data_IF_023617591329
#
_entry.id   IF_023617591329
#
_cell.length_a   1.000
_cell.length_b   1.000
_cell.length_c   1.000
_cell.angle_alpha   90.00
_cell.angle_beta   90.00
_cell.angle_gamma   90.00
#
_symmetry.space_group_name_H-M   'P 1'
#
loop_
_entity.id
_entity.type
_entity.pdbx_description
1 polymer ?
#
# COMPACT_ATOMS: atom_id res chain seq x y z
N UNK A 1 35.74 -4.08 -25.92
CA UNK A 1 33.74 -4.97 -25.47
C UNK A 1 34.21 -5.24 -24.37
N UNK A 2 34.44 -4.44 -23.52
CA UNK A 2 34.05 -4.57 -21.86
C UNK A 2 33.26 -3.41 -21.52
N UNK A 3 33.15 -2.46 -22.02
CA UNK A 3 32.14 -1.63 -22.00
C UNK A 3 30.80 -1.18 -21.79
N UNK A 4 30.11 -2.66 -23.06
CA UNK A 4 29.21 -2.63 -23.79
C UNK A 4 28.03 -3.99 -22.62
N UNK A 5 29.09 -4.43 -21.95
CA UNK A 5 28.30 -5.79 -21.36
C UNK A 5 28.09 -4.75 -19.47
N UNK A 6 28.83 -4.12 -18.89
CA UNK A 6 28.41 -2.95 -18.35
C UNK A 6 27.21 -2.42 -18.20
N UNK A 7 26.98 -1.43 -19.31
CA UNK A 7 25.65 -0.94 -19.89
C UNK A 7 24.35 -1.90 -19.66
N UNK A 8 24.64 -3.14 -20.06
CA UNK A 8 23.41 -4.05 -20.34
C UNK A 8 23.02 -4.61 -18.63
N UNK A 9 23.91 -4.64 -18.10
CA UNK A 9 24.16 -5.09 -16.47
C UNK A 9 23.71 -4.12 -15.30
N UNK A 10 23.89 -2.93 -15.76
CA UNK A 10 23.59 -1.72 -15.08
C UNK A 10 22.21 -1.26 -15.22
N UNK A 11 21.38 -1.69 -16.75
CA UNK A 11 20.13 -1.53 -17.25
C UNK A 11 19.15 -2.99 -16.49
N UNK A 12 19.90 -4.29 -16.33
CA UNK A 12 19.17 -5.12 -15.32
C UNK A 12 19.16 -4.81 -14.35
N UNK A 13 19.70 -4.17 -13.44
CA UNK A 13 19.65 -3.84 -11.62
C UNK A 13 18.62 -2.54 -11.95
N UNK A 14 18.27 -2.20 -12.99
CA UNK A 14 17.04 -1.61 -12.70
C UNK A 14 16.13 -2.55 -12.69
N UNK A 15 15.77 -3.56 -11.80
CA UNK A 15 14.39 -3.89 -11.51
C UNK A 15 13.56 -2.96 -11.40
N UNK A 16 12.66 -2.72 -12.62
CA UNK A 16 11.56 -1.37 -12.48
C UNK A 16 10.81 -1.29 -11.07
N UNK A 17 11.05 -0.75 -9.78
CA UNK A 17 10.27 -0.64 -8.92
C UNK A 17 8.75 -0.07 -9.48
N UNK A 18 8.20 -1.74 -9.32
CA UNK A 18 6.37 -1.06 -9.59
C UNK A 18 6.10 -0.33 -8.85
N UNK A 19 5.95 0.79 -9.11
CA UNK A 19 5.68 2.00 -8.19
C UNK A 19 3.89 1.69 -7.96
N UNK A 20 3.69 0.78 -7.05
CA UNK A 20 2.39 0.50 -6.88
C UNK A 20 1.64 1.79 -5.52
N UNK A 21 0.56 2.07 -5.98
CA UNK A 21 -0.40 2.98 -4.93
C UNK A 21 -0.56 2.40 -4.11
N UNK A 22 -0.87 1.57 -3.84
CA UNK A 22 -1.07 0.67 -2.40
C UNK A 22 -1.05 -0.94 -2.74
N UNK A 23 -1.60 -1.56 -1.57
CA UNK A 23 -2.06 -3.43 -1.38
C UNK A 23 -3.38 -3.67 -1.30
N UNK A 24 -4.13 -4.46 -1.74
CA UNK A 24 -5.06 -5.24 -1.33
C UNK A 24 -4.47 -6.73 -0.68
N UNK A 25 -4.40 -7.02 0.75
CA UNK A 25 -4.20 -7.68 1.26
C UNK A 25 -5.11 -9.02 1.90
N UNK A 26 -5.03 -10.13 1.49
CA UNK A 26 -5.79 -11.36 1.88
C UNK A 26 -5.15 -12.18 2.87
N UNK A 27 -5.88 -12.28 4.14
CA UNK A 27 -5.27 -13.59 4.90
C UNK A 27 -6.38 -14.86 4.27
N UNK A 28 -5.97 -15.93 4.37
CA UNK A 28 -6.75 -16.49 4.37
C UNK A 28 -6.47 -17.38 5.33
N UNK A 29 -7.67 -17.81 6.16
CA UNK A 29 -7.78 -18.71 7.83
C UNK A 29 -7.76 -19.83 7.42
N UNK A 30 -9.36 -20.50 6.57
CA UNK A 30 -9.67 -21.61 6.83
C UNK A 30 -10.43 -22.04 4.89
N UNK A 31 -9.84 -23.26 4.71
CA UNK A 31 -10.65 -23.90 3.76
C UNK A 31 -11.58 -25.34 4.34
N UNK A 32 -12.77 -25.51 3.89
CA UNK A 32 -13.32 -27.30 4.06
C UNK A 32 -14.00 -27.52 3.09
N UNK A 33 -13.45 -28.72 2.84
CA UNK A 33 -14.36 -29.79 1.77
C UNK A 33 -13.72 -31.28 2.07
N UNK A 34 -14.86 -31.13 3.30
CA UNK A 34 -14.58 -32.44 3.84
C UNK A 34 -15.09 -33.98 3.11
N UNK A 35 -15.53 -33.48 2.01
CA UNK A 35 -16.25 -34.65 0.93
C UNK A 35 -14.89 -34.83 -0.06
N UNK A 36 -14.12 -34.28 -0.03
CA UNK A 36 -13.19 -33.86 -1.49
C UNK A 36 -14.16 -33.79 -3.01
N UNK A 37 -15.14 -32.84 -2.80
CA UNK A 37 -15.80 -33.01 -4.18
C UNK A 37 -15.51 -31.39 -4.62
N UNK A 38 -15.86 -31.58 -6.16
CA UNK A 38 -15.97 -30.15 -6.86
C UNK A 38 -17.21 -29.94 -6.58
N UNK A 39 -17.37 -28.40 -7.31
CA UNK A 39 -18.96 -27.53 -7.41
C UNK A 39 -19.66 -28.62 -8.19
N UNK A 40 -19.88 -29.36 -9.15
CA UNK A 40 -20.82 -30.90 -9.41
C UNK A 40 -21.15 -31.79 -8.82
N UNK A 41 -20.35 -31.42 -7.36
CA UNK A 41 -20.17 -32.96 -6.72
C UNK A 41 -19.61 -34.18 -6.70
N UNK A 42 -18.73 -34.06 -7.93
CA UNK A 42 -17.57 -35.51 -8.14
C UNK A 42 -16.66 -34.85 -7.58
N UNK A 43 -15.80 -36.53 -7.54
CA UNK A 43 -14.87 -36.39 -6.61
C UNK A 43 -13.75 -36.07 -7.32
N UNK A 44 -12.80 -35.07 -6.85
CA UNK A 44 -11.34 -34.35 -7.64
C UNK A 44 -10.81 -34.97 -8.10
N UNK A 45 -10.55 -36.09 -7.88
CA UNK A 45 -9.54 -37.12 -8.03
C UNK A 45 -10.40 -38.54 -8.36
N UNK A 46 -11.40 -38.53 -8.92
CA UNK A 46 -12.34 -40.07 -8.88
C UNK A 46 -12.56 -40.28 -7.55
N UNK A 47 -13.81 -41.41 -7.96
CA UNK A 47 -14.12 -42.03 -6.52
C UNK A 47 -13.56 -43.33 -6.67
N UNK A 48 -13.93 -43.91 -5.27
CA UNK A 48 -13.17 -45.93 -5.52
C UNK A 48 -14.29 -46.41 -5.97
N UNK A 49 -14.67 -47.78 -5.96
CA UNK A 49 -15.42 -48.57 -6.11
C UNK A 49 -16.68 -48.33 -5.48
N UNK A 50 -16.78 -47.49 -3.96
CA UNK A 50 -17.52 -47.17 -3.49
C UNK A 50 -17.99 -46.24 -3.54
N UNK A 51 -17.71 -45.07 -4.30
CA UNK A 51 -18.16 -44.22 -4.57
C UNK A 51 -17.42 -42.81 -3.73
N UNK A 52 -16.07 -43.31 -2.83
CA UNK A 52 -16.16 -42.33 -2.22
C UNK A 52 -14.68 -41.93 -2.79
N UNK A 53 -14.85 -40.79 -2.11
CA UNK A 53 -13.60 -39.43 -2.38
C UNK A 53 -11.87 -39.83 -1.67
N UNK A 54 -11.25 -40.77 -2.13
CA UNK A 54 -9.90 -41.09 -1.48
C UNK A 54 -9.09 -40.50 -1.99
N UNK A 55 -8.82 -39.80 -2.93
CA UNK A 55 -7.53 -39.18 -3.30
C UNK A 55 -8.18 -37.84 -3.01
N UNK A 56 -7.01 -37.15 -2.10
CA UNK A 56 -7.34 -35.67 -1.84
C UNK A 56 -7.20 -34.62 -3.08
N UNK A 57 -8.24 -33.58 -3.27
CA UNK A 57 -8.09 -32.52 -4.28
C UNK A 57 -6.56 -31.55 -3.83
N UNK A 58 -6.22 -31.10 -5.39
CA UNK A 58 -4.75 -30.19 -4.89
C UNK A 58 -4.83 -28.93 -5.53
N UNK A 59 -5.56 -28.31 -4.46
CA UNK A 59 -6.12 -26.85 -4.11
C UNK A 59 -5.05 -26.21 -4.58
N UNK A 60 -5.61 -25.07 -5.09
CA UNK A 60 -5.06 -23.96 -5.35
C UNK A 60 -6.34 -22.88 -5.87
N UNK A 61 -5.47 -21.42 -5.79
CA UNK A 61 -6.62 -20.68 -5.67
C UNK A 61 -6.01 -19.43 -6.98
N UNK A 62 -7.53 -18.93 -7.29
CA UNK A 62 -7.64 -17.85 -7.96
C UNK A 62 -8.06 -15.88 -7.49
N UNK A 63 -7.28 -15.32 -7.52
CA UNK A 63 -8.01 -13.96 -6.97
C UNK A 63 -8.07 -13.10 -8.29
N UNK A 64 -9.18 -12.08 -8.42
CA UNK A 64 -9.65 -11.44 -8.92
C UNK A 64 -9.92 -10.04 -8.35
N UNK A 65 -9.40 -9.16 -8.40
CA UNK A 65 -9.99 -7.89 -7.89
C UNK A 65 -9.71 -6.66 -8.79
N UNK A 66 -11.28 -6.43 -8.59
CA UNK A 66 -11.86 -5.55 -9.96
C UNK A 66 -12.45 -4.23 -8.85
N UNK A 67 -12.78 -2.71 -9.48
CA UNK A 67 -13.56 -2.08 -9.39
C UNK A 67 -15.29 -2.42 -9.61
N UNK A 68 -16.00 -1.65 -8.94
CA UNK A 68 -17.39 -2.17 -9.51
C UNK A 68 -17.94 -1.22 -10.47
N UNK A 69 -17.98 -2.09 -11.51
CA UNK A 69 -18.53 -1.09 -12.72
C UNK A 69 -20.20 -1.72 -12.79
N UNK A 70 -21.16 -0.96 -12.94
CA UNK A 70 -22.29 -1.15 -13.47
C UNK A 70 -22.58 -1.99 -15.05
N UNK A 71 -21.95 -1.51 -15.36
CA UNK A 71 -21.69 -1.85 -17.44
C UNK A 71 -21.28 -3.86 -17.06
N UNK A 72 -20.04 -4.00 -16.12
CA UNK A 72 -19.91 -4.99 -16.37
C UNK A 72 -19.67 -6.00 -15.02
N UNK A 73 -21.30 -5.95 -14.61
CA UNK A 73 -22.01 -6.53 -13.54
C UNK A 73 -23.87 -7.24 -14.04
N UNK A 74 -23.56 -7.41 -15.51
CA UNK A 74 -24.44 -7.92 -15.95
C UNK A 74 -24.68 -9.27 -15.87
N UNK A 75 -25.21 -10.08 -14.69
CA UNK A 75 -25.57 -10.98 -14.54
C UNK A 75 -25.57 -12.38 -15.94
N UNK A 76 -25.57 -11.90 -16.68
CA UNK A 76 -25.70 -12.53 -18.19
C UNK A 76 -24.22 -12.68 -18.83
N UNK A 77 -23.62 -11.91 -18.60
CA UNK A 77 -21.88 -11.72 -19.23
C UNK A 77 -21.10 -12.93 -18.80
N UNK A 78 -20.52 -14.05 -19.34
CA UNK A 78 -20.11 -15.52 -19.59
C UNK A 78 -18.81 -14.48 -19.24
N UNK A 79 -18.30 -15.40 -17.85
CA UNK A 79 -16.75 -15.21 -17.47
C UNK A 79 -15.89 -15.35 -18.30
N UNK A 80 -15.29 -14.18 -19.07
CA UNK A 80 -14.09 -14.51 -20.13
C UNK A 80 -12.83 -15.14 -19.71
N UNK A 81 -12.52 -15.96 -20.10
CA UNK A 81 -10.99 -16.30 -19.79
C UNK A 81 -9.63 -15.82 -19.71
N UNK A 82 -10.02 -14.57 -20.23
CA UNK A 82 -8.81 -13.32 -20.32
C UNK A 82 -9.17 -12.80 -18.69
N UNK A 83 -7.55 -12.60 -18.47
CA UNK A 83 -8.17 -11.74 -17.14
C UNK A 83 -8.33 -10.03 -17.35
N UNK A 84 -8.65 -9.59 -18.56
CA UNK A 84 -9.03 -8.24 -18.75
C UNK A 84 -9.92 -7.84 -17.83
N UNK A 85 -10.91 -8.80 -17.01
CA UNK A 85 -12.24 -8.21 -16.24
C UNK A 85 -11.66 -7.90 -14.71
N UNK A 86 -10.17 -8.13 -14.46
CA UNK A 86 -9.72 -8.15 -12.94
C UNK A 86 -9.00 -6.62 -13.20
N UNK A 87 -9.64 -5.36 -13.17
CA UNK A 87 -9.19 -3.92 -13.31
C UNK A 87 -8.10 -3.62 -12.32
N UNK A 88 -7.95 -3.96 -11.04
CA UNK A 88 -7.02 -3.79 -10.06
C UNK A 88 -6.15 -4.76 -9.55
N UNK A 89 -6.00 -6.25 -9.92
CA UNK A 89 -5.33 -7.18 -9.71
C UNK A 89 -5.84 -8.26 -10.06
N UNK A 90 -4.32 -8.91 -10.26
CA UNK A 90 -5.40 -10.77 -10.43
C UNK A 90 -3.96 -11.56 -9.83
N UNK A 91 -4.19 -12.59 -9.20
CA UNK A 91 -3.10 -13.56 -8.56
C UNK A 91 -3.82 -15.15 -8.85
N UNK A 92 -2.49 -15.94 -8.66
CA UNK A 92 -2.73 -17.50 -8.64
C UNK A 92 -1.49 -17.96 -7.81
N UNK A 93 -2.41 -18.64 -6.86
CA UNK A 93 -1.05 -19.62 -5.77
C UNK A 93 -0.85 -20.73 -6.44
N UNK A 94 0.70 -21.15 -6.02
CA UNK A 94 0.72 -22.57 -6.35
C UNK A 94 -0.13 -23.44 -5.42
N UNK A 95 -0.50 -24.64 -5.66
CA UNK A 95 -1.06 -25.83 -4.63
C UNK A 95 -0.76 -25.23 -2.92
N UNK A 96 -1.77 -25.12 -2.27
CA UNK A 96 -1.78 -24.63 -1.21
C UNK A 96 -2.17 -26.00 0.02
N UNK A 97 -2.86 -26.84 -0.96
CA UNK A 97 -2.68 -27.98 0.04
C UNK A 97 -4.01 -29.35 -0.75
N UNK A 98 -4.75 -29.72 0.36
CA UNK A 98 -5.40 -31.00 0.29
C UNK A 98 -7.18 -30.47 0.37
N UNK A 99 -8.07 -31.42 0.39
CA UNK A 99 -9.21 -30.93 0.71
C UNK A 99 -9.88 -29.64 2.23
N UNK A 100 -9.02 -30.20 2.97
CA UNK A 100 -9.20 -29.38 4.30
C UNK A 100 -7.66 -28.62 4.64
N UNK A 101 -8.01 -27.49 4.94
CA UNK A 101 -6.49 -26.67 4.76
C UNK A 101 -6.90 -25.69 5.84
N UNK A 102 -6.10 -25.62 7.13
CA UNK A 102 -5.72 -24.38 8.21
C UNK A 102 -4.89 -23.79 7.70
N UNK A 103 -4.88 -22.49 6.76
CA UNK A 103 -3.65 -21.68 6.54
C UNK A 103 -3.44 -20.97 7.47
N UNK A 104 -3.59 -20.94 8.56
CA UNK A 104 -3.00 -20.26 9.46
C UNK A 104 -1.68 -20.83 10.30
N UNK A 105 -1.33 -22.56 9.96
CA UNK A 105 -0.79 -23.50 10.34
C UNK A 105 0.53 -23.46 8.91
N UNK A 106 0.12 -23.04 8.00
CA UNK A 106 1.56 -23.17 6.93
C UNK A 106 2.31 -22.20 7.59
N UNK A 107 3.52 -22.65 6.69
CA UNK A 107 4.49 -21.95 6.53
C UNK A 107 4.44 -20.48 6.76
N UNK A 108 5.25 -19.68 7.66
CA UNK A 108 5.16 -17.80 7.40
C UNK A 108 4.86 -17.29 6.40
N UNK A 109 4.08 -17.00 5.78
CA UNK A 109 3.35 -15.81 4.59
C UNK A 109 3.02 -16.91 3.51
N UNK A 110 2.72 -18.12 4.04
CA UNK A 110 1.73 -18.86 2.73
C UNK A 110 0.18 -18.45 2.87
N UNK A 111 -0.11 -18.00 3.54
CA UNK A 111 -1.34 -17.78 4.30
C UNK A 111 -1.83 -16.22 3.56
N UNK A 112 -1.02 -15.36 2.97
CA UNK A 112 -1.16 -14.45 2.93
C UNK A 112 -1.16 -13.81 1.48
N UNK A 113 -2.13 -13.29 1.15
CA UNK A 113 -2.11 -12.66 -0.74
C UNK A 113 -1.76 -11.63 -0.75
N UNK A 114 -1.10 -11.12 -1.51
CA UNK A 114 -0.92 -9.27 -1.79
C UNK A 114 -0.95 -8.96 -3.15
N UNK A 115 -2.22 -8.39 -3.26
CA UNK A 115 -2.47 -8.19 -4.89
C UNK A 115 -2.23 -6.39 -4.70
N UNK A 116 -1.06 -6.03 -5.52
CA UNK A 116 -1.29 -4.68 -5.58
C UNK A 116 -1.72 -4.07 -6.69
N UNK A 117 -1.75 -2.52 -6.16
CA UNK A 117 -2.92 -1.75 -7.67
C UNK A 117 -1.60 -0.70 -7.45
N UNK A 118 -1.96 0.11 -8.74
CA UNK A 118 -1.27 1.10 -9.57
C UNK A 118 -1.48 2.44 -9.55
N UNK A 119 -3.24 2.44 -9.34
CA UNK A 119 -4.12 3.90 -9.82
C UNK A 119 -4.58 4.17 -8.52
N UNK A 120 -5.11 5.05 -8.14
CA UNK A 120 -6.07 5.51 -7.32
C UNK A 120 -6.94 4.54 -6.93
N UNK A 121 -6.79 4.25 -5.45
CA UNK A 121 -8.20 3.31 -4.90
C UNK A 121 -9.63 3.74 -4.97
N UNK A 122 -10.79 3.48 -5.58
CA UNK A 122 -11.71 4.26 -5.63
C UNK A 122 -12.46 3.88 -4.30
N UNK A 123 -12.10 3.15 -3.45
CA UNK A 123 -13.02 2.54 -2.17
C UNK A 123 -13.94 1.54 -2.41
N UNK A 124 -14.58 1.84 -3.41
CA UNK A 124 -15.63 0.37 -4.49
C UNK A 124 -15.38 -0.51 -4.95
N UNK A 125 -15.15 -2.23 -4.37
CA UNK A 125 -14.65 -3.09 -5.00
C UNK A 125 -15.13 -4.35 -4.95
N UNK A 126 -14.71 -5.52 -6.59
CA UNK A 126 -15.80 -6.66 -6.10
C UNK A 126 -14.20 -7.60 -6.10
N UNK A 127 -14.50 -8.74 -5.27
CA UNK A 127 -12.67 -9.54 -4.80
C UNK A 127 -13.79 -11.28 -5.44
N UNK A 128 -13.70 -11.54 -6.43
CA UNK A 128 -13.70 -13.02 -6.64
C UNK A 128 -12.79 -14.16 -6.61
N UNK A 129 -12.88 -14.81 -5.89
CA UNK A 129 -12.06 -15.88 -5.40
C UNK A 129 -12.31 -17.52 -5.61
N UNK A 130 -11.98 -17.31 -6.61
CA UNK A 130 -11.98 -19.12 -7.46
C UNK A 130 -11.17 -20.21 -6.32
N UNK A 131 -11.57 -21.25 -5.96
CA UNK A 131 -10.69 -22.16 -5.62
C UNK A 131 -10.68 -23.74 -6.48
N UNK A 132 -9.77 -23.75 -6.74
CA UNK A 132 -10.10 -25.07 -7.69
C UNK A 132 -8.86 -26.10 -7.07
N UNK A 133 -9.14 -27.46 -8.30
CA UNK A 133 -8.93 -28.50 -7.91
C UNK A 133 -7.87 -28.65 -9.35
N UNK A 134 -6.47 -28.59 -9.52
CA UNK A 134 -5.38 -28.64 -10.14
C UNK A 134 -5.30 -30.03 -10.72
N UNK A 135 -5.36 -30.12 -12.33
CA UNK A 135 -5.86 -31.55 -13.12
C UNK A 135 -4.39 -32.02 -14.09
N UNK A 136 -3.46 -31.21 -13.67
CA UNK A 136 -2.22 -31.17 -14.30
C UNK A 136 -1.53 -31.94 -13.67
N UNK A 137 -0.55 -32.81 -14.50
CA UNK A 137 0.26 -33.71 -14.63
C UNK A 137 1.79 -33.27 -14.04
N UNK A 138 2.43 -32.28 -13.56
CA UNK A 138 3.27 -32.29 -13.22
C UNK A 138 3.04 -31.18 -12.12
N UNK A 139 1.67 -31.15 -11.70
CA UNK A 139 1.28 -30.16 -10.13
C UNK A 139 1.44 -28.98 -10.33
N UNK A 140 1.69 -28.13 -11.49
CA UNK A 140 2.09 -26.57 -11.31
C UNK A 140 0.92 -26.12 -11.90
N UNK A 141 0.26 -25.48 -11.28
CA UNK A 141 -0.88 -24.80 -12.04
C UNK A 141 -0.94 -23.35 -12.39
N UNK A 142 -0.96 -22.80 -13.36
CA UNK A 142 -0.73 -21.90 -14.71
C UNK A 142 -1.71 -21.10 -14.74
N UNK A 143 -2.10 -20.13 -14.93
CA UNK A 143 -3.07 -19.45 -16.06
C UNK A 143 -3.77 -20.06 -17.52
N UNK A 144 -4.94 -20.35 -17.49
CA UNK A 144 -5.46 -21.36 -18.38
C UNK A 144 -5.03 -23.16 -17.88
N UNK A 145 -4.77 -23.36 -17.21
CA UNK A 145 -3.86 -25.02 -16.92
C UNK A 145 -5.57 -25.81 -16.44
N UNK A 146 -5.30 -26.82 -17.15
CA UNK A 146 -6.58 -28.11 -16.69
C UNK A 146 -6.39 -27.94 -15.28
N UNK A 147 -7.61 -27.65 -15.03
CA UNK A 147 -8.38 -27.73 -13.26
C UNK A 147 -9.57 -28.19 -13.39
N UNK A 148 -10.56 -27.88 -12.30
CA UNK A 148 -11.87 -28.12 -12.02
C UNK A 148 -12.20 -27.10 -10.49
N UNK A 149 -13.53 -26.19 -10.75
CA UNK A 149 -14.00 -25.28 -9.98
C UNK A 149 -14.07 -26.39 -8.15
N UNK A 150 -13.78 -26.11 -7.57
CA UNK A 150 -13.93 -26.62 -6.02
C UNK A 150 -15.26 -25.29 -5.55
N UNK A 151 -15.20 -24.43 -6.05
CA UNK A 151 -15.85 -23.25 -5.08
C UNK A 151 -15.50 -21.99 -5.12
N UNK A 152 -16.75 -20.83 -5.94
CA UNK A 152 -16.42 -19.87 -6.11
C UNK A 152 -17.13 -18.80 -5.11
N UNK A 153 -15.93 -17.99 -4.62
CA UNK A 153 -16.55 -16.95 -3.52
C UNK A 153 -16.86 -15.55 -4.33
N UNK A 154 -17.77 -14.74 -3.94
CA UNK A 154 -17.02 -12.88 -4.42
C UNK A 154 -18.05 -12.01 -3.57
N UNK A 155 -16.98 -11.35 -2.87
CA UNK A 155 -17.40 -10.09 -2.01
C UNK A 155 -17.52 -9.18 -2.93
N UNK A 156 -18.50 -8.21 -2.60
CA UNK A 156 -18.69 -6.61 -2.63
C UNK A 156 -18.60 -5.96 -1.92
N UNK A 157 -18.03 -4.96 -1.56
CA UNK A 157 -18.06 -3.93 -0.61
C UNK A 157 -17.39 -2.43 -1.10
N UNK A 158 -16.95 -1.65 0.23
CA UNK A 158 -16.03 -0.58 -0.05
C UNK A 158 -15.21 -0.60 0.98
N UNK A 159 -14.47 0.33 1.35
CA UNK A 159 -13.28 -0.20 2.51
C UNK A 159 -12.50 1.24 1.85
N UNK A 160 -12.22 1.63 2.83
CA UNK A 160 -11.00 2.63 2.69
C UNK A 160 -9.56 2.20 3.48
N UNK A 161 -8.21 2.42 3.06
CA UNK A 161 -6.98 2.10 3.80
C UNK A 161 -6.72 3.08 4.81
N UNK A 162 -6.83 1.79 5.80
CA UNK A 162 -7.34 2.08 7.22
C UNK A 162 -6.49 0.93 7.99
N UNK A 163 -5.44 0.05 7.48
CA UNK A 163 -4.71 -1.03 8.05
C UNK A 163 -5.70 -1.97 8.68
N UNK A 164 -6.69 -2.28 9.22
CA UNK A 164 -7.60 -2.44 9.81
C UNK A 164 -8.22 -3.77 9.24
N UNK A 165 -8.16 -4.90 9.05
CA UNK A 165 -8.64 -5.89 8.93
C UNK A 165 -10.40 -6.59 8.77
N UNK A 166 -11.22 -6.85 7.87
CA UNK A 166 -12.00 -7.00 7.50
C UNK A 166 -12.43 -8.73 7.58
N UNK A 167 -13.76 -9.58 8.09
CA UNK A 167 -13.65 -10.89 8.36
C UNK A 167 -14.53 -10.92 6.61
N UNK A 168 -14.69 -12.17 5.83
CA UNK A 168 -15.75 -12.84 5.24
C UNK A 168 -15.41 -14.09 5.19
N UNK A 169 -16.43 -14.94 4.87
CA UNK A 169 -16.89 -15.76 5.12
C UNK A 169 -18.40 -16.89 3.95
N UNK A 170 -17.62 -17.70 3.54
CA UNK A 170 -19.06 -18.07 2.51
C UNK A 170 -18.78 -19.73 2.94
N UNK A 171 -20.31 -20.13 2.99
CA UNK A 171 -20.66 -21.67 3.44
C UNK A 171 -21.29 -21.83 2.16
N UNK A 172 -21.17 -22.88 1.69
CA UNK A 172 -22.06 -23.72 0.69
C UNK A 172 -22.92 -24.39 1.13
N UNK A 173 -24.28 -24.56 1.61
CA UNK A 173 -25.10 -25.16 2.19
C UNK A 173 -25.58 -26.28 1.21
N UNK A 174 -25.11 -26.99 -0.11
CA UNK A 174 -25.83 -27.52 -1.19
C UNK A 174 -25.12 -29.01 -0.26
N UNK A 175 -24.91 -30.03 -1.10
CA UNK A 175 -24.46 -31.52 -1.13
C UNK A 175 -22.95 -31.73 -0.95
N UNK A 176 -22.55 -30.53 -1.54
CA UNK A 176 -21.07 -30.64 -0.96
C UNK A 176 -20.68 -30.07 0.21
N UNK A 177 -21.11 -29.21 1.05
CA UNK A 177 -20.60 -28.51 1.97
C UNK A 177 -19.15 -27.78 2.40
N UNK A 178 -19.32 -27.02 1.68
CA UNK A 178 -18.09 -26.38 1.32
C UNK A 178 -17.98 -24.78 2.63
N UNK A 179 -17.45 -24.87 3.12
CA UNK A 179 -17.19 -23.52 4.04
C UNK A 179 -15.39 -23.21 3.62
N UNK A 180 -15.13 -21.81 3.61
CA UNK A 180 -13.70 -20.68 3.34
C UNK A 180 -13.87 -19.47 4.02
N UNK A 181 -13.09 -19.03 5.00
CA UNK A 181 -13.12 -18.16 5.30
C UNK A 181 -11.38 -17.10 5.14
N UNK A 182 -11.53 -15.77 5.44
CA UNK A 182 -10.31 -15.06 4.64
C UNK A 182 -10.41 -13.87 5.64
N UNK A 183 -9.55 -12.87 5.75
CA UNK A 183 -9.66 -11.64 6.07
C UNK A 183 -9.03 -10.62 4.69
N UNK A 184 -9.66 -9.65 5.22
CA UNK A 184 -8.55 -8.62 3.95
C UNK A 184 -8.52 -7.41 4.48
N UNK A 185 -7.61 -6.74 3.79
CA UNK A 185 -7.71 -4.76 4.08
C UNK A 185 -7.28 -4.46 2.77
N UNK A 186 -6.98 -3.00 2.99
CA UNK A 186 -6.34 -2.04 2.06
C UNK A 186 -5.42 -1.10 2.68
N UNK A 187 -4.01 -1.05 2.11
CA UNK A 187 -3.08 -0.37 3.19
C UNK A 187 -2.03 0.72 1.55
N UNK A 188 -2.07 1.49 1.86
CA UNK A 188 -1.17 2.26 0.82
C UNK A 188 0.10 1.60 0.97
N UNK A 189 0.82 1.72 -0.18
CA UNK A 189 2.30 1.99 -0.38
C UNK A 189 2.67 3.31 0.67
N UNK A 190 4.39 2.61 0.76
CA UNK A 190 5.21 3.31 1.47
C UNK A 190 4.81 4.72 0.92
N UNK A 191 5.06 5.84 1.78
CA UNK A 191 5.14 7.51 0.97
C UNK A 191 3.28 8.00 0.07
N UNK A 192 2.70 6.82 0.19
CA UNK A 192 1.64 6.96 -0.05
C UNK A 192 0.34 7.16 0.65
N UNK A 193 -0.62 8.45 0.33
CA UNK A 193 -1.38 8.74 1.68
C UNK A 193 -2.98 9.41 0.83
N UNK A 194 -4.11 9.62 1.73
CA UNK A 194 -5.26 9.76 1.45
C UNK A 194 -6.02 8.42 1.35
N UNK A 195 -7.05 8.70 1.16
CA UNK A 195 -8.67 7.66 1.24
C UNK A 195 -7.86 6.97 0.09
N UNK A 196 -7.83 7.27 -1.20
CA UNK A 196 -7.50 6.51 -2.55
C UNK A 196 -5.93 6.76 -2.66
N UNK A 197 -5.28 6.59 -1.72
CA UNK A 197 -3.79 6.29 -2.00
C UNK A 197 -3.09 6.97 -3.47
N UNK A 198 -3.53 8.08 -3.85
CA UNK A 198 -2.76 8.75 -4.47
C UNK A 198 -1.87 10.31 -4.63
N UNK A 199 -1.63 10.44 -2.82
CA UNK A 199 -0.98 11.54 -2.96
C UNK A 199 0.17 11.01 -2.26
N UNK A 200 1.35 11.27 -3.37
CA UNK A 200 2.75 11.03 -3.07
C UNK A 200 3.10 11.99 -1.95
N UNK A 201 3.58 11.59 -0.79
CA UNK A 201 4.46 12.08 0.48
C UNK A 201 6.34 11.50 0.34
N UNK A 202 7.42 12.52 0.46
CA UNK A 202 8.33 11.99 0.72
C UNK A 202 8.80 13.25 1.18
N UNK A 203 9.28 13.22 2.66
CA UNK A 203 9.57 14.90 2.96
C UNK A 203 11.28 14.47 2.71
N UNK A 204 11.56 15.97 2.04
CA UNK A 204 13.32 15.95 1.15
C UNK A 204 14.09 16.96 2.84
N UNK A 205 13.53 17.28 3.75
CA UNK A 205 13.57 17.98 4.71
C UNK A 205 13.75 17.55 5.75
N UNK A 206 14.75 17.58 6.86
CA UNK A 206 14.38 16.96 8.14
C UNK A 206 13.60 17.87 9.63
N UNK A 207 12.85 18.66 8.84
CA UNK A 207 12.06 19.75 9.25
C UNK A 207 10.34 19.35 8.45
N UNK A 208 10.33 18.16 7.78
CA UNK A 208 8.91 18.04 6.88
C UNK A 208 8.53 16.46 7.60
N UNK A 209 7.68 16.20 7.77
CA UNK A 209 6.94 15.11 7.83
C UNK A 209 5.55 15.09 6.74
N UNK A 210 5.00 13.68 6.50
CA UNK A 210 3.85 13.73 5.55
C UNK A 210 2.43 13.51 6.84
N UNK A 211 1.66 14.27 6.99
CA UNK A 211 0.30 14.18 7.41
C UNK A 211 -0.18 12.55 7.15
N UNK A 212 -0.40 11.80 7.81
CA UNK A 212 -0.80 10.56 7.79
C UNK A 212 -2.20 10.03 7.23
N UNK A 213 -2.95 11.24 7.45
CA UNK A 213 -4.07 10.94 6.60
C UNK A 213 -4.64 11.38 5.32
N UNK A 214 -3.88 12.82 5.01
CA UNK A 214 -3.93 13.44 3.61
C UNK A 214 -2.63 13.24 2.76
N UNK A 215 -1.38 12.78 3.52
CA UNK A 215 -0.21 13.19 2.89
C UNK A 215 0.52 14.40 2.53
N UNK A 216 -0.07 15.54 3.28
CA UNK A 216 0.05 16.46 3.36
C UNK A 216 1.64 17.10 4.24
N UNK A 217 2.66 18.01 3.20
CA UNK A 217 3.65 18.32 4.14
C UNK A 217 3.49 19.17 5.16
N UNK A 218 3.54 18.51 6.52
CA UNK A 218 3.40 19.56 7.81
C UNK A 218 5.03 19.84 7.77
N UNK A 219 5.08 21.48 8.27
CA UNK A 219 6.39 21.55 8.43
C UNK A 219 6.23 21.54 10.29
N UNK A 220 8.09 21.41 10.73
CA UNK A 220 7.89 21.58 12.29
C UNK A 220 7.99 22.78 12.37
N UNK A 221 7.44 23.03 13.40
CA UNK A 221 7.14 24.30 14.39
C UNK A 221 9.01 25.13 14.12
N UNK A 222 8.63 26.59 13.53
CA UNK A 222 9.12 27.57 13.32
C UNK A 222 9.89 27.49 11.92
N UNK A 223 9.48 26.14 10.72
CA UNK A 223 9.42 26.14 9.42
C UNK A 223 8.55 26.29 8.66
N UNK A 224 8.70 26.97 7.62
CA UNK A 224 7.83 26.94 6.22
C UNK A 224 8.49 26.93 5.28
N UNK A 225 7.86 27.17 4.30
CA UNK A 225 8.09 27.07 2.37
C UNK A 225 7.88 25.65 2.09
N UNK A 226 7.39 25.66 1.01
CA UNK A 226 6.99 24.04 0.62
C UNK A 226 7.53 22.82 0.63
N UNK A 227 8.73 23.34 1.08
CA UNK A 227 9.76 21.65 1.70
C UNK A 227 10.48 22.40 2.92
N UNK A 228 9.20 22.61 3.40
CA UNK A 228 9.85 23.19 4.87
C UNK A 228 11.56 23.23 5.29
N UNK A 229 12.31 24.33 4.70
CA UNK A 229 13.60 24.70 4.28
C UNK A 229 13.51 26.18 4.92
N UNK A 230 12.60 26.88 4.58
CA UNK A 230 12.60 28.34 5.20
C UNK A 230 12.47 28.38 6.97
N UNK A 231 13.30 28.84 7.51
CA UNK A 231 13.45 29.46 8.92
C UNK A 231 12.26 30.01 9.14
N UNK A 232 11.33 30.39 10.31
CA UNK A 232 10.22 31.61 10.59
C UNK A 232 11.14 32.41 11.53
N UNK A 233 11.42 33.55 11.14
CA UNK A 233 12.44 34.53 11.84
C UNK A 233 11.39 35.10 12.61
N UNK A 234 12.32 35.45 13.80
CA UNK A 234 11.76 36.12 15.61
C UNK A 234 10.65 37.25 14.56
N UNK A 235 9.68 37.05 15.28
CA UNK A 235 8.07 38.14 15.69
C UNK A 235 8.72 39.49 15.79
N UNK A 236 8.47 39.86 14.33
CA UNK A 236 8.83 41.41 14.40
C UNK A 236 9.98 41.94 13.90
N UNK A 237 10.94 41.04 13.29
CA UNK A 237 12.06 41.11 12.75
C UNK A 237 11.75 42.26 11.18
N UNK A 238 12.69 43.26 11.33
CA UNK A 238 12.12 44.33 10.30
C UNK A 238 13.23 43.92 8.64
N UNK A 239 14.44 44.55 9.38
CA UNK A 239 15.65 44.72 8.54
C UNK A 239 16.82 43.36 9.03
N UNK A 240 16.25 42.51 8.69
CA UNK A 240 17.22 41.40 8.88
C UNK A 240 16.46 39.56 8.42
N UNK A 241 17.43 38.79 8.67
CA UNK A 241 17.23 37.40 7.73
C UNK A 241 17.29 36.73 9.37
N UNK A 242 17.27 35.22 9.25
CA UNK A 242 17.25 34.19 9.51
C UNK A 242 17.36 32.94 8.30
N UNK A 243 19.06 32.10 8.55
CA UNK A 243 19.32 31.30 7.45
C UNK A 243 18.41 30.02 8.19
N UNK A 244 19.44 29.31 9.38
CA UNK A 244 18.86 27.72 9.43
C UNK A 244 18.27 27.55 10.67
N UNK A 245 17.99 28.62 11.55
CA UNK A 245 17.43 29.14 12.86
C UNK A 245 16.32 30.04 12.55
N UNK A 246 15.02 28.97 13.17
CA UNK A 246 14.54 29.52 13.68
C UNK A 246 14.25 30.49 14.89
N UNK A 247 13.30 31.34 14.61
CA UNK A 247 13.25 32.90 15.90
C UNK A 247 14.90 33.60 16.27
N UNK A 248 15.61 33.69 14.90
CA UNK A 248 16.36 34.64 14.99
C UNK A 248 16.30 35.84 14.05
N UNK A 249 17.14 36.90 14.24
CA UNK A 249 16.95 38.05 13.40
C UNK A 249 17.83 38.46 13.01
N UNK A 250 19.10 38.54 12.05
CA UNK A 250 20.25 38.90 11.38
C UNK A 250 19.97 39.99 11.21
N UNK A 251 20.64 41.25 11.43
CA UNK A 251 20.70 42.30 11.34
C UNK A 251 21.40 42.93 9.45
N UNK A 252 20.82 43.36 8.14
CA UNK A 252 21.51 43.77 7.59
C UNK A 252 22.05 44.60 8.27
N UNK A 253 23.39 44.94 6.99
CA UNK A 253 24.05 45.82 6.96
C UNK A 253 23.67 47.22 7.08
N UNK A 254 23.97 47.91 8.67
CA UNK A 254 23.29 49.61 9.17
C UNK A 254 22.21 49.49 9.60
N UNK A 255 21.77 48.18 10.61
CA UNK A 255 20.88 47.79 11.41
C UNK A 255 21.03 47.27 12.62
N UNK A 256 20.83 47.52 13.52
CA UNK A 256 21.13 47.19 15.01
C UNK A 256 19.64 46.47 15.75
N UNK A 257 19.63 45.85 17.49
CA UNK A 257 18.96 45.62 17.86
C UNK A 257 18.04 44.05 17.57
N UNK A 258 17.43 43.75 18.90
CA UNK A 258 17.01 42.50 18.58
C UNK A 258 16.12 42.11 17.41
N UNK A 259 15.14 42.84 16.95
CA UNK A 259 14.68 43.07 15.88
C UNK A 259 15.30 43.73 14.48
N UNK A 260 16.46 44.28 14.46
CA UNK A 260 16.71 44.92 13.27
C UNK A 260 16.20 46.18 13.30
N UNK A 261 15.37 46.73 14.08
CA UNK A 261 14.64 47.76 14.12
C UNK A 261 15.07 49.13 14.30
N UNK A 262 16.77 49.18 14.77
CA UNK A 262 17.52 50.64 14.60
C UNK A 262 18.72 50.60 13.91
N UNK A 263 18.51 51.80 13.01
CA UNK A 263 19.79 52.00 12.41
C UNK A 263 21.08 52.27 13.28
N UNK A 264 21.76 52.35 12.43
CA UNK A 264 23.56 52.71 13.47
C UNK A 264 23.58 54.01 13.04
N UNK A 265 23.58 54.57 11.97
CA UNK A 265 23.56 55.82 12.01
C UNK A 265 22.83 56.70 12.94
N UNK A 266 22.07 55.79 13.78
CA UNK A 266 21.26 56.67 15.17
C UNK A 266 22.11 57.03 16.11
N UNK A 267 23.00 55.03 15.96
CA UNK A 267 23.86 55.35 17.50
C UNK A 267 24.77 56.14 17.27
N UNK A 268 25.05 56.61 15.92
CA UNK A 268 26.67 57.64 15.92
C UNK A 268 26.51 59.41 16.06
N UNK A 269 25.01 59.55 16.25
CA UNK A 269 24.44 60.72 16.50
C UNK A 269 24.50 60.93 18.40
N UNK A 270 24.33 59.96 18.89
CA UNK A 270 24.36 59.96 20.26
C UNK A 270 25.66 60.40 20.76
N UNK A 271 26.03 61.20 21.29
CA UNK A 271 26.77 62.02 22.17
C UNK A 271 27.34 60.98 23.18
N UNK A 272 28.71 60.32 23.10
CA UNK A 272 29.47 59.68 24.07
C UNK A 272 29.14 60.91 25.23
N UNK A 273 28.53 60.16 26.65
CA UNK A 273 29.16 60.62 27.47
C UNK A 273 29.77 61.05 27.94
N UNK A 274 30.67 62.36 28.22
CA UNK A 274 31.78 63.36 28.49
C UNK A 274 31.96 61.88 29.68
N UNK A 275 33.16 61.30 29.65
CA UNK A 275 33.76 60.79 31.18
C UNK A 275 35.15 62.20 31.55
N UNK A 276 34.53 62.79 32.71
CA UNK A 276 35.15 63.64 33.12
C UNK A 276 35.97 63.21 33.39
N UNK A 277 37.21 62.78 33.75
CA UNK A 277 38.29 62.42 34.41
C UNK A 277 38.35 63.63 35.21
N UNK A 278 37.93 63.60 36.78
CA UNK A 278 38.47 64.58 37.84
C UNK A 278 40.19 63.57 37.89
N UNK A 279 41.00 64.49 37.44
CA UNK A 279 42.38 64.06 38.05
C UNK A 279 42.53 64.86 38.87
N UNK A 280 43.53 64.90 40.08
CA UNK A 280 44.40 65.58 40.48
C UNK A 280 44.31 65.42 42.40
N UNK A 281 44.73 64.69 43.20
CA UNK A 281 44.66 65.24 44.87
C UNK A 281 45.57 64.02 44.86
#
# INVERSE_FOLDING_TARGET
MMNTFYVFLVIFLQIQLISTAGKFEIELERLVNRKGLNVNGTCCNGPDRFFTCIQPCKTFMRFCLRNQNPNLDDINRPATVNNEECTYSFDETPILGGNNIDFLRLPQQANLIVLPFKFSWMGDFVLRIDIFNDKTYDGQPYPGSARELILSTTIRSSIYPNSSWQYAQTIDSSLTSHEFSFRYRVSCATNFYGSQCSRFCSPLSSHSRCDPQTGEIICQQGWTGVDCNKAICRAGCQHGHCLNQPNQCICHQGWTGEKCQVPLQRLMSIPKPKVSCHNGG
#
